data_IF_933687537352
#
_entry.id   IF_933687537352
#
_cell.length_a   1.000
_cell.length_b   1.000
_cell.length_c   1.000
_cell.angle_alpha   90.00
_cell.angle_beta   90.00
_cell.angle_gamma   90.00
#
_symmetry.space_group_name_H-M   'P 1'
#
loop_
_entity.id
_entity.type
_entity.pdbx_description
1 polymer ?
#
# COMPACT_ATOMS: atom_id res chain seq x y z
N UNK A 1 -0.22 -56.37 11.74
CA UNK A 1 0.40 -55.04 11.19
C UNK A 1 -0.50 -54.03 11.03
N UNK A 2 -0.70 -53.09 12.04
CA UNK A 2 -1.53 -51.92 11.30
C UNK A 2 -0.92 -50.76 11.70
N UNK A 3 -0.09 -50.25 10.97
CA UNK A 3 0.22 -48.48 11.26
C UNK A 3 -1.03 -47.30 11.17
N UNK A 4 -1.07 -47.14 11.65
CA UNK A 4 -2.41 -45.92 12.09
C UNK A 4 -0.86 -44.74 12.11
N UNK A 5 -1.72 -44.11 10.94
CA UNK A 5 -1.07 -42.92 10.11
C UNK A 5 -1.59 -42.01 10.76
N UNK A 6 -1.55 -41.26 12.16
CA UNK A 6 -1.29 -40.00 11.63
C UNK A 6 -2.59 -38.91 11.71
N UNK A 7 -3.04 -38.74 13.06
CA UNK A 7 -4.15 -37.77 13.50
C UNK A 7 -3.57 -36.83 13.46
N UNK A 8 -2.11 -36.25 13.41
CA UNK A 8 -1.42 -35.19 13.89
C UNK A 8 -1.40 -33.94 12.56
N UNK A 9 -2.05 -34.23 11.39
CA UNK A 9 -1.91 -33.58 10.11
C UNK A 9 -2.45 -32.75 9.69
N UNK A 10 -3.35 -31.98 10.63
CA UNK A 10 -4.39 -31.01 10.57
C UNK A 10 -4.55 -29.55 11.22
N UNK A 11 -3.17 -29.27 11.84
CA UNK A 11 -2.93 -27.96 12.36
C UNK A 11 -2.78 -27.41 10.99
N UNK A 12 -3.88 -26.62 10.45
CA UNK A 12 -3.40 -26.00 9.54
C UNK A 12 -2.83 -24.43 9.82
N UNK A 13 -1.42 -24.68 9.73
CA UNK A 13 -0.72 -22.80 9.61
C UNK A 13 -1.27 -22.22 8.45
N UNK A 14 -2.30 -21.61 8.81
CA UNK A 14 -2.73 -20.48 7.84
C UNK A 14 -1.11 -19.73 7.68
N UNK A 15 -0.47 -19.90 6.32
CA UNK A 15 0.39 -19.12 5.97
C UNK A 15 0.49 -17.40 6.40
N UNK A 16 1.67 -17.52 7.22
CA UNK A 16 2.10 -15.91 7.64
C UNK A 16 1.15 -15.11 6.65
N UNK A 17 0.31 -13.71 6.74
CA UNK A 17 -0.05 -12.93 5.45
C UNK A 17 1.95 -12.14 5.37
N UNK A 18 1.90 -12.57 4.06
CA UNK A 18 3.21 -11.82 3.42
C UNK A 18 3.33 -10.30 3.63
N UNK A 19 3.56 -9.57 4.12
CA UNK A 19 3.50 -8.19 4.36
C UNK A 19 3.41 -7.80 2.94
N UNK A 20 1.83 -7.12 2.18
CA UNK A 20 2.17 -6.75 0.84
C UNK A 20 2.81 -5.67 0.48
N UNK A 21 4.04 -5.77 0.16
CA UNK A 21 5.19 -4.68 -0.26
C UNK A 21 5.14 -4.18 -1.18
N UNK A 22 4.09 -2.78 -0.72
CA UNK A 22 4.37 -1.63 -1.72
C UNK A 22 5.23 -1.68 -2.72
N UNK A 23 5.37 -2.37 -4.18
CA UNK A 23 6.06 -1.73 -4.81
C UNK A 23 7.25 -0.06 -4.59
N UNK A 24 8.15 -0.15 -4.49
CA UNK A 24 9.15 1.08 -4.22
C UNK A 24 8.53 2.25 -5.22
N UNK A 25 8.17 1.96 -5.96
CA UNK A 25 8.00 2.89 -7.14
C UNK A 25 6.56 3.36 -6.07
N UNK A 26 5.97 2.85 -5.92
CA UNK A 26 4.35 3.27 -5.23
C UNK A 26 5.07 4.12 -4.16
N UNK A 27 5.62 3.68 -3.30
CA UNK A 27 6.77 4.46 -1.68
C UNK A 27 6.72 5.82 -2.39
N UNK A 28 7.25 5.59 -3.09
CA UNK A 28 7.80 7.35 -3.49
C UNK A 28 6.79 8.08 -4.38
N UNK A 29 5.84 7.54 -5.09
CA UNK A 29 4.30 8.17 -5.29
C UNK A 29 3.69 8.89 -3.93
N UNK A 30 3.79 7.98 -2.74
CA UNK A 30 2.96 8.31 -1.86
C UNK A 30 3.65 9.53 -1.24
N UNK A 31 4.89 9.28 -1.12
CA UNK A 31 6.08 10.15 -0.57
C UNK A 31 5.61 11.83 -1.21
N UNK A 32 6.31 11.85 -2.58
CA UNK A 32 5.66 13.19 -3.00
C UNK A 32 4.71 13.57 -2.68
N UNK A 33 3.64 12.46 -2.90
CA UNK A 33 1.98 13.11 -3.15
C UNK A 33 2.03 14.17 -1.79
N UNK A 34 2.57 13.12 -0.51
CA UNK A 34 2.55 13.73 0.97
C UNK A 34 2.99 14.93 0.95
N UNK A 35 4.15 15.07 0.72
CA UNK A 35 5.03 16.03 0.23
C UNK A 35 4.13 17.62 -0.21
N UNK A 36 3.62 17.52 -1.70
CA UNK A 36 2.72 17.94 -2.20
C UNK A 36 1.67 19.09 -1.23
N UNK A 37 0.82 17.49 -0.96
CA UNK A 37 -0.43 18.00 -0.27
C UNK A 37 0.15 18.66 0.70
N UNK A 38 0.91 18.67 1.52
CA UNK A 38 1.41 19.33 3.23
C UNK A 38 1.78 20.70 2.56
N UNK A 39 2.52 20.91 1.25
CA UNK A 39 2.75 22.40 0.88
C UNK A 39 1.24 23.05 0.62
N UNK A 40 0.70 22.56 0.16
CA UNK A 40 -0.83 23.30 -0.48
C UNK A 40 -1.66 23.49 0.77
N UNK A 41 -1.60 22.30 1.46
CA UNK A 41 -2.49 22.81 2.83
C UNK A 41 -1.86 23.96 3.62
N UNK A 42 -0.70 24.06 3.79
CA UNK A 42 0.21 25.46 4.29
C UNK A 42 -0.48 26.68 3.20
N UNK A 43 -0.59 26.55 2.16
CA UNK A 43 -0.39 27.54 1.24
C UNK A 43 -1.78 28.28 1.07
N UNK A 44 -3.00 27.41 1.07
CA UNK A 44 -3.90 27.32 0.27
C UNK A 44 -5.42 25.98 0.96
N UNK A 45 -4.99 26.34 1.99
CA UNK A 45 -5.88 25.25 2.81
C UNK A 45 -6.43 23.31 2.48
N UNK A 46 -7.49 23.01 3.30
CA UNK A 46 -7.84 21.94 2.93
C UNK A 46 -8.38 21.39 1.64
N UNK A 47 -8.62 22.55 0.98
CA UNK A 47 -9.47 21.97 -0.33
C UNK A 47 -8.33 22.03 -1.17
N UNK A 48 -7.36 23.16 -1.31
CA UNK A 48 -6.43 23.38 -2.39
C UNK A 48 -5.50 21.99 -2.37
N UNK A 49 -5.05 21.53 -0.73
CA UNK A 49 -4.59 20.28 -0.61
C UNK A 49 -5.25 18.50 -1.27
N UNK A 50 -6.47 18.80 -0.97
CA UNK A 50 -7.50 17.75 -1.28
C UNK A 50 -7.05 17.80 -3.39
N UNK A 51 -7.09 18.94 -3.93
CA UNK A 51 -7.18 19.23 -5.03
C UNK A 51 -6.01 18.75 -5.95
N UNK A 52 -4.77 18.62 -5.12
CA UNK A 52 -3.07 18.79 -5.56
C UNK A 52 -3.03 17.25 -5.18
N UNK A 53 -3.56 17.06 -3.92
CA UNK A 53 -3.30 15.58 -3.75
C UNK A 53 -3.71 14.22 -4.81
N UNK A 54 -5.18 14.89 -5.30
CA UNK A 54 -5.47 13.96 -6.21
C UNK A 54 -5.32 14.05 -7.69
N UNK A 55 -4.41 15.38 -8.03
CA UNK A 55 -3.97 15.23 -9.06
C UNK A 55 -2.51 14.63 -9.15
N UNK A 56 -1.78 15.24 -8.45
CA UNK A 56 -0.42 14.09 -8.17
C UNK A 56 -0.13 12.44 -8.43
N UNK A 57 -1.21 12.35 -7.56
CA UNK A 57 -2.03 11.06 -7.63
C UNK A 57 -2.18 9.84 -8.72
N UNK A 58 -3.01 11.15 -9.52
CA UNK A 58 -3.41 10.37 -10.66
C UNK A 58 -2.89 10.43 -11.95
N UNK A 59 -1.79 11.40 -11.93
CA UNK A 59 -0.45 12.26 -13.05
C UNK A 59 0.47 10.81 -12.47
N UNK A 60 0.74 10.49 -11.18
CA UNK A 60 1.61 9.37 -10.93
C UNK A 60 0.98 8.09 -11.48
N UNK A 61 -0.04 7.44 -11.14
CA UNK A 61 -0.69 6.66 -11.55
C UNK A 61 -0.49 6.79 -13.17
N UNK A 62 -1.17 7.56 -14.07
CA UNK A 62 -0.84 7.27 -15.25
C UNK A 62 0.23 7.16 -16.06
N UNK A 63 1.65 7.35 -14.65
CA UNK A 63 3.26 7.62 -15.61
C UNK A 63 3.67 6.55 -15.36
N UNK A 64 2.51 5.39 -14.32
CA UNK A 64 3.44 3.68 -13.97
C UNK A 64 2.29 2.90 -14.64
N UNK A 65 1.21 3.00 -15.49
CA UNK A 65 0.54 1.86 -16.12
C UNK A 65 1.32 2.54 -17.80
#
# INVERSE_FOLDING_TARGET
MSTVRRADQQTAATPPEEPRRLPLRWAIIAMVTAAAVTVTYVAGGSVAAISVGTAVLAAAHRILD
#
